data_IF_958484544584
#
_entry.id   IF_958484544584
#
_cell.length_a   1.000
_cell.length_b   1.000
_cell.length_c   1.000
_cell.angle_alpha   90.00
_cell.angle_beta   90.00
_cell.angle_gamma   90.00
#
_symmetry.space_group_name_H-M   'P 1'
#
loop_
_entity.id
_entity.type
_entity.pdbx_description
1 polymer ?
#
# COMPACT_ATOMS: atom_id res chain seq x y z
N UNK A 1 -44.36 -37.88 26.09
CA UNK A 1 -43.09 -38.41 26.29
C UNK A 1 -41.83 -37.13 25.92
N UNK A 2 -42.09 -36.12 27.02
CA UNK A 2 -41.52 -35.61 27.47
C UNK A 2 -40.37 -34.39 26.60
N UNK A 3 -40.45 -33.56 26.70
CA UNK A 3 -39.31 -31.90 25.96
C UNK A 3 -38.07 -31.70 27.49
N UNK A 4 -36.94 -32.01 26.54
CA UNK A 4 -35.76 -31.68 27.44
C UNK A 4 -35.49 -29.78 27.77
N UNK A 5 -35.98 -29.14 28.80
CA UNK A 5 -35.43 -28.08 29.47
C UNK A 5 -34.06 -28.27 28.99
N UNK A 6 -33.57 -26.73 28.18
CA UNK A 6 -31.97 -26.77 28.47
C UNK A 6 -32.29 -25.35 29.54
N UNK A 7 -31.24 -25.22 30.61
CA UNK A 7 -31.61 -23.83 31.55
C UNK A 7 -30.85 -22.68 30.75
N UNK A 8 -31.67 -21.55 30.89
CA UNK A 8 -31.25 -20.33 30.58
C UNK A 8 -30.13 -19.48 31.13
N UNK A 9 -29.71 -18.60 30.23
CA UNK A 9 -28.48 -18.24 31.36
C UNK A 9 -28.95 -16.81 32.06
N UNK A 10 -28.31 -16.47 33.64
CA UNK A 10 -28.50 -15.45 34.60
C UNK A 10 -28.30 -14.33 33.90
N UNK A 11 -29.78 -13.10 33.72
CA UNK A 11 -29.54 -11.53 33.88
C UNK A 11 -28.94 -11.15 34.45
N UNK A 12 -27.41 -10.45 33.24
CA UNK A 12 -26.65 -9.97 34.13
C UNK A 12 -26.20 -8.39 33.51
N UNK A 13 -27.72 -7.86 35.07
CA UNK A 13 -28.11 -6.29 35.16
C UNK A 13 -26.21 -5.56 35.28
N UNK A 14 -25.49 -5.05 34.55
CA UNK A 14 -25.25 -3.98 35.00
C UNK A 14 -25.51 -2.87 34.12
N UNK A 15 -26.09 -2.22 35.42
CA UNK A 15 -25.65 -0.28 34.40
C UNK A 15 -24.65 0.05 34.26
N UNK A 16 -24.45 0.23 32.86
CA UNK A 16 -23.69 0.80 32.20
C UNK A 16 -23.67 2.46 32.67
N UNK A 17 -23.18 2.81 33.73
CA UNK A 17 -23.27 4.54 33.83
C UNK A 17 -22.17 4.82 32.76
N UNK A 18 -23.29 5.70 31.45
CA UNK A 18 -22.35 6.36 30.36
C UNK A 18 -21.94 7.33 31.32
N UNK A 19 -20.26 7.07 31.30
CA UNK A 19 -19.86 8.23 31.74
C UNK A 19 -19.15 8.94 30.19
N UNK A 20 -19.45 9.47 29.25
CA UNK A 20 -19.66 10.44 28.74
C UNK A 20 -18.32 11.52 28.84
N UNK A 21 -17.43 11.38 29.06
CA UNK A 21 -16.34 11.92 28.36
C UNK A 21 -16.10 11.99 26.59
N UNK A 22 -16.93 12.42 25.82
CA UNK A 22 -16.39 12.55 24.64
C UNK A 22 -15.15 13.70 24.95
N UNK A 23 -14.35 13.03 24.70
CA UNK A 23 -12.66 13.50 24.72
C UNK A 23 -13.52 13.36 22.76
N UNK A 24 -13.59 14.95 22.04
CA UNK A 24 -12.73 15.00 21.02
C UNK A 24 -11.80 14.48 20.35
N UNK A 25 -12.05 13.59 19.70
CA UNK A 25 -11.21 12.79 19.25
C UNK A 25 -10.68 14.04 18.04
N UNK A 26 -9.18 14.51 17.79
CA UNK A 26 -9.07 15.30 17.16
C UNK A 26 -8.86 14.61 16.00
N UNK A 27 -8.90 14.81 14.76
CA UNK A 27 -9.16 14.10 13.80
C UNK A 27 -7.90 13.27 13.63
N UNK A 28 -8.03 11.53 13.17
CA UNK A 28 -6.54 11.57 13.26
C UNK A 28 -5.21 11.55 12.26
N UNK A 29 -4.53 12.51 12.13
CA UNK A 29 -4.00 12.84 10.92
C UNK A 29 -2.71 12.08 10.21
N UNK A 30 -2.72 12.13 9.46
CA UNK A 30 -2.34 11.04 8.35
C UNK A 30 -0.89 11.99 7.46
N UNK A 31 0.33 11.33 7.45
CA UNK A 31 1.27 11.53 6.62
C UNK A 31 1.13 10.87 5.53
N UNK A 32 1.39 11.15 3.80
CA UNK A 32 1.42 11.21 3.27
C UNK A 32 2.43 11.87 2.22
N UNK A 33 3.25 10.34 2.12
CA UNK A 33 4.97 10.64 1.68
C UNK A 33 4.65 10.98 -0.38
N UNK A 34 5.39 11.94 -0.62
CA UNK A 34 5.01 12.52 -1.99
C UNK A 34 4.08 13.42 -2.49
N UNK A 35 4.33 14.34 -3.64
CA UNK A 35 3.67 15.43 -3.82
C UNK A 35 3.81 14.89 -5.40
N UNK A 36 3.54 13.87 -5.85
CA UNK A 36 3.85 13.86 -7.40
C UNK A 36 2.23 13.50 -7.73
N UNK A 37 2.30 12.62 -9.05
CA UNK A 37 0.49 12.61 -9.64
C UNK A 37 0.20 11.24 -8.77
N UNK A 38 0.62 10.23 -7.82
CA UNK A 38 -0.05 9.29 -7.28
C UNK A 38 -0.48 9.61 -6.61
N UNK A 39 0.35 10.73 -5.52
CA UNK A 39 -0.22 11.44 -4.19
C UNK A 39 -1.21 11.40 -4.29
N UNK A 40 -1.75 12.46 -5.78
CA UNK A 40 -3.50 12.72 -6.06
C UNK A 40 -4.29 12.12 -5.72
N UNK A 41 -3.97 10.54 -6.60
CA UNK A 41 -4.53 9.37 -6.38
C UNK A 41 -4.97 9.14 -5.10
N UNK A 42 -3.20 8.81 -4.01
CA UNK A 42 -3.58 8.26 -2.79
C UNK A 42 -4.58 9.22 -1.71
N UNK A 43 -4.39 10.93 -2.00
CA UNK A 43 -5.18 11.65 -1.04
C UNK A 43 -6.95 11.35 -2.10
N UNK A 44 -7.04 10.93 -2.89
CA UNK A 44 -8.85 10.66 -3.23
C UNK A 44 -9.06 9.69 -2.38
N UNK A 45 -8.20 8.06 -2.08
CA UNK A 45 -8.78 6.92 -1.69
C UNK A 45 -8.60 7.19 -0.17
N UNK A 46 -7.86 8.12 0.29
CA UNK A 46 -8.04 8.82 1.91
C UNK A 46 -9.50 9.44 2.12
N UNK A 47 -9.82 10.47 1.14
CA UNK A 47 -10.90 10.75 1.36
C UNK A 47 -12.37 9.97 1.27
N UNK A 48 -12.02 9.52 0.58
CA UNK A 48 -13.37 8.05 -0.04
C UNK A 48 -13.24 7.18 1.11
N UNK A 49 -12.20 6.90 1.84
CA UNK A 49 -12.34 5.81 3.12
C UNK A 49 -12.46 6.54 4.56
N UNK A 50 -12.43 7.54 4.53
CA UNK A 50 -12.07 8.79 5.41
C UNK A 50 -10.89 8.15 6.59
N UNK A 51 -9.99 7.85 6.13
CA UNK A 51 -8.74 7.41 6.68
C UNK A 51 -7.97 8.61 7.69
N UNK A 52 -8.43 9.86 8.02
CA UNK A 52 -8.11 10.75 8.61
C UNK A 52 -7.77 12.17 7.54
N UNK A 53 -6.96 13.54 8.49
CA UNK A 53 -6.54 14.61 7.63
C UNK A 53 -4.87 14.18 6.93
N UNK A 54 -4.65 14.44 5.76
CA UNK A 54 -3.61 14.52 5.44
C UNK A 54 -2.53 15.45 5.74
N UNK A 55 -1.52 15.16 5.63
CA UNK A 55 -0.38 15.68 6.06
C UNK A 55 1.03 15.64 5.30
N UNK A 56 0.91 16.72 3.97
CA UNK A 56 1.97 16.43 3.17
C UNK A 56 3.33 16.11 3.71
N UNK A 57 4.20 15.27 3.15
CA UNK A 57 5.58 15.31 3.32
C UNK A 57 6.35 14.95 2.07
N UNK A 58 6.83 15.82 1.08
CA UNK A 58 8.06 15.61 0.19
C UNK A 58 9.20 16.60 0.81
N UNK A 59 10.30 15.91 0.04
CA UNK A 59 11.74 16.70 0.18
C UNK A 59 12.08 17.99 -0.87
N UNK A 60 11.07 17.87 -1.78
CA UNK A 60 11.10 18.89 -2.77
C UNK A 60 10.20 20.05 -2.44
N UNK A 61 10.13 21.20 -2.07
CA UNK A 61 9.72 22.34 -1.38
C UNK A 61 8.49 22.51 -2.58
N UNK A 62 9.11 22.94 -4.16
CA UNK A 62 8.47 23.08 -5.47
C UNK A 62 6.83 22.40 -5.81
N UNK A 63 7.62 20.83 -5.44
CA UNK A 63 5.91 19.65 -5.73
C UNK A 63 5.19 20.23 -4.68
N UNK A 64 5.28 20.34 -3.26
CA UNK A 64 4.06 20.76 -2.35
C UNK A 64 3.46 22.16 -2.42
N UNK A 65 4.15 22.84 -3.18
CA UNK A 65 3.89 24.57 -3.74
C UNK A 65 2.58 24.51 -4.90
N UNK A 66 2.46 23.11 -5.16
CA UNK A 66 1.27 23.19 -6.17
C UNK A 66 0.08 22.67 -5.99
N UNK A 67 -1.04 22.64 -6.50
CA UNK A 67 -2.46 22.19 -6.27
C UNK A 67 -2.16 20.67 -6.02
N UNK A 68 -2.66 19.79 -5.63
CA UNK A 68 -3.53 20.30 -4.27
C UNK A 68 -2.81 20.55 -2.97
N UNK A 69 -1.52 20.19 -3.16
CA UNK A 69 -0.62 20.19 -2.13
C UNK A 69 -0.92 21.22 -1.47
N UNK A 70 -0.38 22.31 -1.67
CA UNK A 70 -0.18 23.67 -1.33
C UNK A 70 -1.22 24.71 -0.52
N UNK A 71 -2.46 23.47 -0.34
CA UNK A 71 -3.43 23.66 0.49
C UNK A 71 -3.59 22.61 1.75
N UNK A 72 -2.60 22.25 2.15
CA UNK A 72 -2.55 21.07 2.82
C UNK A 72 -1.47 21.53 3.90
N UNK A 73 -1.27 20.93 5.60
CA UNK A 73 -0.38 21.26 6.08
C UNK A 73 0.88 20.29 5.34
N UNK A 74 1.99 20.90 5.45
CA UNK A 74 3.21 20.25 4.87
C UNK A 74 4.51 19.89 5.79
N UNK A 75 4.97 19.31 5.35
CA UNK A 75 6.78 18.94 5.73
C UNK A 75 7.79 18.87 4.81
N UNK A 76 8.95 19.47 4.98
CA UNK A 76 10.11 19.21 3.77
C UNK A 76 10.96 18.06 4.35
N UNK A 77 11.27 18.10 5.88
CA UNK A 77 12.20 16.99 6.33
C UNK A 77 11.60 16.26 7.78
N UNK A 78 11.64 15.46 8.07
CA UNK A 78 11.52 14.19 8.93
C UNK A 78 11.73 14.35 10.28
N UNK A 79 12.48 15.40 10.63
CA UNK A 79 12.51 16.21 12.08
C UNK A 79 11.04 16.82 12.26
N UNK A 80 10.98 17.98 11.71
CA UNK A 80 9.84 18.72 11.46
C UNK A 80 8.43 18.00 11.84
N UNK A 81 8.14 16.67 11.18
CA UNK A 81 7.34 15.46 11.33
C UNK A 81 6.84 15.18 13.18
N UNK A 82 8.69 14.15 13.18
CA UNK A 82 8.98 14.32 14.60
C UNK A 82 7.99 15.40 15.54
N UNK A 83 8.80 16.88 15.50
CA UNK A 83 8.30 17.53 16.58
C UNK A 83 6.74 18.05 16.18
N UNK A 84 5.74 17.59 15.15
CA UNK A 84 4.51 17.73 15.09
C UNK A 84 4.22 17.03 15.51
N UNK A 85 3.79 15.34 15.68
CA UNK A 85 3.14 14.35 16.30
C UNK A 85 3.65 14.21 17.71
N UNK A 86 5.47 14.37 17.89
CA UNK A 86 5.41 14.19 19.33
C UNK A 86 5.98 13.05 19.38
N UNK A 87 6.22 12.42 20.76
CA UNK A 87 6.87 11.06 20.80
C UNK A 87 5.26 9.80 20.83
N UNK A 88 4.51 10.35 20.54
CA UNK A 88 3.58 9.05 20.04
C UNK A 88 3.63 8.66 18.28
N UNK A 89 4.99 9.34 17.82
CA UNK A 89 5.15 8.75 16.53
C UNK A 89 3.84 9.07 15.66
N UNK A 90 3.84 8.83 14.34
CA UNK A 90 2.77 9.22 13.07
C UNK A 90 2.02 8.00 12.31
N UNK A 91 1.11 7.75 11.68
CA UNK A 91 0.93 6.96 10.80
C UNK A 91 1.24 7.39 9.72
N UNK A 92 1.98 6.56 8.37
CA UNK A 92 2.01 7.40 7.11
C UNK A 92 1.56 6.52 5.97
N UNK A 93 1.55 6.75 4.88
CA UNK A 93 1.45 6.03 3.56
C UNK A 93 2.33 6.54 2.29
N UNK A 94 2.41 5.80 2.02
CA UNK A 94 3.50 6.07 0.40
C UNK A 94 2.79 6.75 -0.51
N UNK A 95 3.36 7.50 -1.28
CA UNK A 95 2.65 8.55 -2.22
C UNK A 95 3.42 8.47 -3.64
N UNK A 96 4.43 7.69 -3.62
CA UNK A 96 5.50 8.01 -4.61
C UNK A 96 5.54 6.06 -5.73
N UNK A 97 5.77 6.04 -7.08
CA UNK A 97 5.25 4.90 -7.43
C UNK A 97 6.92 4.03 -7.53
N UNK A 98 7.73 4.88 -7.48
CA UNK A 98 9.33 4.60 -7.81
C UNK A 98 9.78 3.34 -6.65
N UNK A 99 10.25 2.04 -7.31
CA UNK A 99 10.37 0.84 -6.25
C UNK A 99 11.32 1.87 -4.80
N UNK A 100 12.63 2.30 -5.53
CA UNK A 100 13.52 2.80 -5.12
C UNK A 100 13.54 4.20 -3.92
N UNK A 101 12.64 4.96 -4.34
CA UNK A 101 11.96 6.26 -4.06
C UNK A 101 10.80 5.52 -2.77
N UNK A 102 10.10 4.28 -2.66
CA UNK A 102 9.40 3.48 -2.12
C UNK A 102 10.20 3.07 -0.51
N UNK A 103 10.92 2.73 -1.08
CA UNK A 103 12.22 1.84 -0.18
C UNK A 103 12.94 2.73 1.00
N UNK A 104 13.54 4.15 0.37
CA UNK A 104 14.40 5.03 1.29
C UNK A 104 13.18 6.19 1.70
N UNK A 105 11.81 6.10 1.22
CA UNK A 105 10.88 6.86 2.30
C UNK A 105 10.24 6.21 3.40
N UNK A 106 10.27 5.33 3.14
CA UNK A 106 9.75 4.08 4.02
C UNK A 106 11.05 4.14 5.23
N UNK A 107 12.15 4.05 5.25
CA UNK A 107 13.06 3.69 5.79
C UNK A 107 13.22 5.29 6.86
N UNK A 108 13.36 6.38 5.89
CA UNK A 108 13.38 7.44 6.62
C UNK A 108 11.98 7.90 7.85
N UNK A 109 11.16 7.39 7.19
CA UNK A 109 9.83 7.79 7.85
C UNK A 109 9.70 7.50 9.24
N UNK A 110 10.08 5.75 9.05
CA UNK A 110 10.39 4.75 10.32
C UNK A 110 11.04 5.05 11.14
N UNK A 111 12.49 6.05 10.54
CA UNK A 111 13.47 5.99 11.57
C UNK A 111 13.43 7.77 12.50
N UNK A 112 12.11 8.25 12.54
CA UNK A 112 11.93 8.97 13.20
C UNK A 112 10.55 8.77 13.68
N UNK A 113 9.91 7.62 13.72
CA UNK A 113 8.80 6.91 14.79
C UNK A 113 7.50 7.16 13.71
N UNK A 114 7.34 7.06 12.33
CA UNK A 114 6.84 6.78 11.60
C UNK A 114 6.23 5.50 11.77
N UNK A 115 4.68 4.72 11.47
CA UNK A 115 4.78 3.69 10.70
C UNK A 115 3.90 3.52 9.71
N UNK A 116 3.66 2.58 8.91
CA UNK A 116 3.38 2.52 7.84
C UNK A 116 1.38 2.12 8.42
N UNK A 117 1.14 2.60 6.87
CA UNK A 117 -0.12 2.25 6.72
C UNK A 117 -0.88 1.90 5.34
N UNK A 118 -1.25 0.63 5.10
CA UNK A 118 -1.90 0.51 3.97
C UNK A 118 -3.03 1.12 3.50
N UNK A 119 -2.97 1.59 2.20
CA UNK A 119 -4.02 2.09 1.52
C UNK A 119 -4.72 0.85 0.73
N UNK A 120 -6.11 0.43 0.86
CA UNK A 120 -7.04 -0.47 -0.34
C UNK A 120 -7.91 -0.20 -0.93
N UNK A 121 -8.06 0.16 -1.79
CA UNK A 121 -9.02 1.38 -2.40
C UNK A 121 -10.52 -0.03 -2.13
N UNK A 122 -11.56 0.64 -2.02
CA UNK A 122 -12.77 -0.38 -1.33
C UNK A 122 -13.39 -1.21 -3.09
N UNK A 123 -13.02 -0.80 -4.50
CA UNK A 123 -12.76 -1.43 -5.69
C UNK A 123 -12.14 -2.89 -5.56
N UNK A 124 -11.01 -2.67 -4.63
CA UNK A 124 -9.99 -3.75 -5.29
C UNK A 124 -10.35 -5.47 -4.56
N UNK A 125 -10.23 -6.05 -5.25
CA UNK A 125 -10.61 -7.35 -4.90
C UNK A 125 -9.64 -8.69 -4.50
N UNK A 126 -9.89 -8.53 -2.80
CA UNK A 126 -8.54 -8.63 -2.49
C UNK A 126 -9.30 -10.74 -1.74
N UNK A 127 -8.24 -11.62 -1.73
CA UNK A 127 -8.96 -12.96 -1.43
C UNK A 127 -8.67 -13.20 -0.36
N UNK A 128 -9.60 -13.38 0.30
CA UNK A 128 -8.85 -13.67 1.88
C UNK A 128 -8.41 -14.39 2.55
N UNK A 129 -6.97 -15.47 1.35
CA UNK A 129 -5.93 -16.23 1.71
C UNK A 129 -5.10 -15.40 1.32
N UNK A 130 -5.45 -14.53 0.41
CA UNK A 130 -3.81 -13.34 0.43
C UNK A 130 -3.30 -12.60 1.88
N UNK A 131 -1.99 -13.09 1.76
CA UNK A 131 -0.95 -12.75 2.76
C UNK A 131 -0.40 -11.65 2.47
N UNK A 132 -0.93 -9.95 3.16
CA UNK A 132 -0.95 -8.69 2.78
C UNK A 132 0.08 -8.03 4.29
N UNK A 133 1.50 -7.46 3.71
CA UNK A 133 2.29 -7.02 4.32
C UNK A 133 1.58 -5.61 4.93
N UNK A 134 2.55 -4.92 5.63
CA UNK A 134 2.43 -3.78 5.95
C UNK A 134 2.89 -2.33 4.88
N UNK A 135 2.10 -1.18 4.67
CA UNK A 135 2.63 -0.28 3.83
C UNK A 135 2.12 0.00 2.46
N UNK A 136 1.15 -1.22 1.78
CA UNK A 136 0.61 -1.18 0.86
C UNK A 136 0.03 -0.42 0.09
N UNK A 137 -0.08 0.13 -0.87
CA UNK A 137 -1.19 0.63 -1.73
C UNK A 137 -2.03 -0.22 -3.08
N UNK A 138 -2.67 -0.44 -2.75
CA UNK A 138 -4.01 -1.51 -3.37
C UNK A 138 -4.78 -0.67 -4.31
N UNK A 139 -4.42 -0.17 -5.54
CA UNK A 139 -5.75 0.53 -6.35
C UNK A 139 -6.88 0.48 -6.88
N UNK A 140 -7.68 0.76 -7.06
CA UNK A 140 -8.89 0.70 -7.98
C UNK A 140 -8.94 -0.45 -9.18
N UNK A 141 -9.53 -1.68 -9.01
CA UNK A 141 -10.08 -2.53 -9.59
C UNK A 141 -8.71 -3.89 -9.92
N UNK A 142 -8.26 -3.67 -9.03
CA UNK A 142 -6.35 -4.47 -8.53
C UNK A 142 -7.29 -5.94 -8.31
N UNK A 143 -6.72 -7.04 -8.67
CA UNK A 143 -7.07 -8.00 -8.45
C UNK A 143 -6.12 -8.61 -7.57
N UNK A 144 -6.14 -9.19 -6.32
CA UNK A 144 -5.24 -10.34 -5.68
C UNK A 144 -5.97 -11.48 -5.14
N UNK A 145 -5.26 -12.51 -5.68
CA UNK A 145 -5.83 -13.56 -5.75
C UNK A 145 -5.31 -14.86 -4.67
N UNK A 146 -5.87 -15.82 -4.22
CA UNK A 146 -5.53 -16.84 -3.42
C UNK A 146 -4.40 -17.31 -3.73
N UNK A 147 -3.91 -17.36 -2.09
CA UNK A 147 -2.54 -17.76 -1.73
C UNK A 147 -1.67 -16.92 -2.10
N UNK A 148 -1.95 -15.73 -2.75
CA UNK A 148 -0.43 -14.27 -3.19
C UNK A 148 -0.18 -13.86 -1.76
N UNK A 149 1.46 -13.57 -1.86
CA UNK A 149 1.61 -12.93 -1.16
C UNK A 149 2.57 -11.40 -1.21
N UNK A 150 2.56 -10.32 -1.06
CA UNK A 150 2.88 -9.16 -0.85
C UNK A 150 3.61 -8.51 -0.21
N UNK A 151 4.97 -8.38 -0.43
CA UNK A 151 6.11 -8.10 0.72
C UNK A 151 5.53 -6.34 0.67
N UNK A 152 6.04 -5.84 1.82
CA UNK A 152 5.82 -4.59 2.74
C UNK A 152 6.15 -3.22 1.52
N UNK A 153 5.50 -2.32 1.57
CA UNK A 153 5.91 -1.15 0.87
C UNK A 153 5.47 -1.27 -0.69
N UNK A 154 4.85 -2.20 -1.17
CA UNK A 154 4.63 -2.59 -2.13
C UNK A 154 3.31 -1.56 -3.13
N UNK A 155 3.16 -1.33 -4.06
CA UNK A 155 2.10 -0.98 -5.41
C UNK A 155 2.05 -1.86 -5.75
N UNK A 156 0.50 -2.25 -5.30
CA UNK A 156 -0.42 -2.43 -7.22
C UNK A 156 -1.42 -1.75 -7.51
N UNK A 157 -0.74 -0.91 -8.69
CA UNK A 157 -1.49 -0.11 -9.48
C UNK A 157 -3.27 -0.58 -9.88
N UNK A 158 -3.76 0.27 -10.35
CA UNK A 158 -4.98 0.44 -11.02
C UNK A 158 -5.21 -0.64 -12.37
N UNK A 159 -6.07 -1.79 -11.79
CA UNK A 159 -6.22 -3.08 -12.78
C UNK A 159 -5.30 -3.50 -12.80
N UNK A 160 -4.17 -3.60 -11.43
CA UNK A 160 -2.65 -4.51 -12.08
C UNK A 160 -3.86 -6.04 -11.52
N UNK A 161 -3.09 -7.26 -11.73
CA UNK A 161 -3.08 -8.78 -11.33
C UNK A 161 -2.62 -9.13 -11.16
N UNK A 162 -2.56 -9.72 -9.81
CA UNK A 162 -1.32 -10.71 -9.31
C UNK A 162 -2.50 -12.52 -8.91
N UNK A 163 -2.04 -12.82 -9.58
CA UNK A 163 -3.20 -14.15 -9.97
C UNK A 163 -2.54 -15.42 -8.75
N UNK A 164 -3.22 -16.23 -8.66
CA UNK A 164 -3.08 -17.24 -7.25
C UNK A 164 -1.52 -17.73 -7.33
N UNK A 165 -0.96 -17.76 -6.00
CA UNK A 165 0.09 -18.92 -5.08
C UNK A 165 1.41 -17.45 -6.13
N UNK A 166 1.09 -16.36 -6.50
CA UNK A 166 2.58 -15.17 -6.89
C UNK A 166 2.89 -14.98 -5.30
N UNK A 167 4.26 -14.72 -5.33
CA UNK A 167 5.07 -13.96 -4.32
C UNK A 167 5.85 -12.77 -5.51
N UNK A 168 5.31 -11.56 -4.32
CA UNK A 168 5.58 -10.40 -5.12
C UNK A 168 6.67 -9.70 -3.68
N UNK A 169 7.83 -9.42 -3.78
CA UNK A 169 8.87 -8.95 -2.80
C UNK A 169 8.23 -7.73 -2.02
N UNK A 170 9.65 -6.95 -1.50
CA UNK A 170 9.18 -5.52 -0.68
C UNK A 170 9.48 -4.54 -1.98
N UNK A 171 8.69 -3.25 -1.37
CA UNK A 171 9.24 -2.07 -2.49
C UNK A 171 8.61 -2.37 -3.70
N UNK A 172 7.78 -3.32 -4.84
CA UNK A 172 7.97 -3.41 -5.88
C UNK A 172 6.94 -2.28 -6.15
N UNK A 173 6.71 -2.42 -7.55
CA UNK A 173 5.32 -1.17 -8.21
C UNK A 173 5.17 -2.13 -9.42
N UNK A 174 3.87 -2.59 -9.25
CA UNK A 174 2.97 -3.45 -10.30
C UNK A 174 2.29 -2.55 -10.85
N UNK A 175 2.56 -1.52 -11.90
CA UNK A 175 2.10 -0.91 -12.90
C UNK A 175 0.53 -0.89 -13.32
N UNK A 176 -0.31 -0.02 -13.84
CA UNK A 176 -1.63 0.13 -14.02
C UNK A 176 -1.81 -1.64 -15.01
N UNK A 177 -2.15 -2.14 -14.86
CA UNK A 177 -3.05 -3.27 -15.85
C UNK A 177 -1.92 -4.02 -16.20
N UNK A 178 -0.82 -4.28 -14.94
CA UNK A 178 0.39 -5.24 -15.62
C UNK A 178 -0.08 -6.94 -14.42
N UNK A 179 0.20 -8.03 -15.54
CA UNK A 179 -0.83 -9.40 -15.00
C UNK A 179 0.51 -10.16 -14.49
N UNK A 180 0.97 -10.55 -13.44
CA UNK A 180 1.34 -11.71 -12.32
C UNK A 180 0.83 -13.00 -12.36
N UNK A 181 1.73 -13.60 -13.17
CA UNK A 181 0.48 -15.06 -13.75
C UNK A 181 0.82 -15.94 -12.61
N UNK A 182 -0.48 -17.22 -12.42
CA UNK A 182 -0.07 -18.03 -11.28
C UNK A 182 1.81 -18.57 -11.03
N UNK A 183 1.91 -18.60 -9.94
CA UNK A 183 3.01 -19.29 -9.04
C UNK A 183 4.48 -17.98 -9.41
N UNK A 184 4.25 -17.34 -10.04
CA UNK A 184 5.30 -16.41 -10.60
C UNK A 184 5.78 -15.75 -8.95
N UNK A 185 7.17 -15.75 -9.30
CA UNK A 185 7.80 -14.69 -8.01
C UNK A 185 8.24 -13.64 -8.70
N UNK A 186 8.65 -12.68 -8.17
CA UNK A 186 8.97 -11.34 -8.13
C UNK A 186 10.35 -10.76 -6.82
N UNK A 187 11.28 -10.70 -6.80
CA UNK A 187 12.11 -10.39 -5.73
C UNK A 187 11.67 -9.02 -5.41
N UNK A 188 12.52 -8.62 -4.60
CA UNK A 188 12.46 -7.10 -4.16
C UNK A 188 12.89 -5.83 -4.96
N UNK A 189 11.98 -4.61 -4.97
CA UNK A 189 12.06 -3.29 -6.17
C UNK A 189 12.17 -3.55 -7.20
N UNK A 190 11.31 -4.76 -7.66
CA UNK A 190 10.49 -4.95 -9.06
C UNK A 190 9.59 -3.71 -9.43
N UNK A 191 10.31 -3.43 -10.69
CA UNK A 191 9.26 -2.77 -11.54
C UNK A 191 8.46 -3.55 -12.46
N UNK A 192 7.54 -3.72 -12.63
CA UNK A 192 6.77 -3.96 -13.76
C UNK A 192 5.80 -3.13 -14.18
N UNK A 193 6.03 -3.04 -15.71
CA UNK A 193 5.35 -1.55 -16.64
C UNK A 193 3.69 -2.37 -16.56
N UNK A 194 3.05 -0.60 -17.60
CA UNK A 194 1.79 -1.18 -17.79
C UNK A 194 1.59 -2.12 -18.68
N UNK A 195 0.62 -2.72 -18.40
CA UNK A 195 0.30 -3.91 -19.51
C UNK A 195 1.56 -5.00 -19.64
N UNK A 196 2.50 -4.89 -18.79
CA UNK A 196 3.36 -6.20 -19.24
C UNK A 196 2.63 -7.70 -18.14
N UNK A 197 3.29 -8.53 -18.63
CA UNK A 197 2.41 -9.89 -18.56
C UNK A 197 3.95 -10.38 -18.03
N UNK A 198 3.64 -11.44 -16.78
CA UNK A 198 4.76 -12.49 -16.35
C UNK A 198 4.46 -13.93 -16.11
N UNK A 199 4.32 -14.45 -16.66
CA UNK A 199 4.39 -16.06 -17.15
C UNK A 199 3.76 -16.83 -16.38
N UNK A 200 3.27 -17.90 -16.07
CA UNK A 200 3.03 -18.73 -14.46
C UNK A 200 4.65 -19.17 -14.48
N UNK A 201 4.82 -19.13 -13.29
CA UNK A 201 6.31 -19.77 -12.11
C UNK A 201 7.33 -19.28 -13.15
N UNK A 202 7.27 -17.66 -13.54
CA UNK A 202 8.65 -17.21 -13.84
C UNK A 202 9.54 -16.79 -12.34
N UNK A 203 10.51 -16.61 -12.57
CA UNK A 203 11.13 -15.73 -11.57
C UNK A 203 12.00 -14.65 -11.56
N UNK A 204 11.89 -13.50 -11.37
CA UNK A 204 12.34 -12.12 -11.88
C UNK A 204 13.20 -11.83 -10.09
N UNK A 205 14.18 -11.57 -10.65
CA UNK A 205 14.99 -11.05 -9.77
C UNK A 205 15.14 -9.89 -8.99
N UNK A 206 15.92 -9.32 -8.18
CA UNK A 206 15.40 -7.91 -7.58
C UNK A 206 15.76 -6.75 -8.20
N UNK A 207 15.34 -5.75 -7.76
CA UNK A 207 16.01 -4.73 -8.75
C UNK A 207 15.56 -4.68 -9.88
N UNK A 208 15.02 -5.24 -10.64
CA UNK A 208 14.59 -5.87 -12.00
C UNK A 208 13.38 -4.16 -12.28
N UNK A 209 13.93 -3.76 -13.91
CA UNK A 209 12.45 -3.27 -14.16
C UNK A 209 11.92 -3.99 -15.74
N UNK A 210 10.75 -3.74 -15.82
CA UNK A 210 9.84 -4.89 -17.00
C UNK A 210 9.11 -3.40 -17.41
N UNK A 211 9.86 -3.61 -18.84
CA UNK A 211 9.19 -2.29 -19.46
C UNK A 211 7.91 -2.34 -19.63
N UNK A 212 7.14 -1.21 -20.34
CA UNK A 212 5.26 -1.50 -20.48
C UNK A 212 5.25 -2.58 -21.83
N UNK A 213 3.79 -2.75 -21.57
CA UNK A 213 3.43 -4.15 -22.64
C UNK A 213 4.52 -5.08 -23.15
N UNK A 214 5.60 -5.74 -21.90
CA UNK A 214 6.45 -6.88 -22.43
C UNK A 214 5.73 -8.27 -21.97
N UNK A 215 6.25 -9.08 -22.44
CA UNK A 215 5.45 -10.62 -22.10
C UNK A 215 6.98 -11.52 -21.55
N UNK A 216 7.14 -11.45 -20.31
CA UNK A 216 8.28 -12.15 -19.54
C UNK A 216 7.92 -13.58 -19.73
N UNK A 217 8.77 -14.03 -20.55
CA UNK A 217 8.40 -15.91 -20.91
C UNK A 217 9.68 -16.76 -20.19
N UNK A 218 10.57 -16.03 -19.52
CA UNK A 218 11.88 -17.11 -19.05
C UNK A 218 12.44 -16.25 -17.88
N UNK A 219 13.08 -16.46 -16.65
CA UNK A 219 13.66 -16.06 -15.81
C UNK A 219 14.22 -15.13 -16.01
N UNK A 220 14.39 -13.71 -15.27
CA UNK A 220 15.24 -12.79 -15.15
C UNK A 220 16.32 -12.75 -14.03
N UNK A 221 17.31 -12.15 -14.26
CA UNK A 221 17.93 -12.22 -13.32
C UNK A 221 18.05 -10.82 -12.51
N UNK A 222 18.72 -10.44 -11.31
CA UNK A 222 19.04 -9.17 -11.07
C UNK A 222 19.69 -8.32 -11.47
N UNK A 223 18.47 -7.37 -10.86
CA UNK A 223 19.32 -5.57 -11.65
C UNK A 223 19.32 -5.06 -13.50
N UNK A 224 18.69 -6.13 -13.47
CA UNK A 224 18.83 -5.83 -15.09
C UNK A 224 17.00 -5.41 -15.59
N UNK A 225 17.27 -4.51 -17.11
CA UNK A 225 15.95 -4.15 -17.74
C UNK A 225 15.58 -4.94 -18.50
N UNK A 226 14.21 -5.38 -18.91
CA UNK A 226 13.78 -6.36 -20.06
C UNK A 226 12.37 -5.63 -20.63
N UNK A 227 12.45 -5.66 -22.14
CA UNK A 227 11.06 -5.21 -22.93
C UNK A 227 11.03 -6.10 -24.20
N UNK A 228 9.88 -5.90 -24.15
CA UNK A 228 9.22 -6.33 -25.49
C UNK A 228 8.50 -7.75 -25.29
N UNK A 229 8.04 -8.22 -26.32
CA UNK A 229 7.56 -9.79 -26.66
C UNK A 229 8.17 -11.15 -27.73
N UNK A 230 8.80 -11.52 -27.01
CA UNK A 230 9.05 -11.51 -25.56
C UNK A 230 9.98 -10.94 -25.10
N UNK A 231 9.72 -10.73 -23.74
CA UNK A 231 10.93 -9.69 -23.38
C UNK A 231 12.27 -10.29 -23.03
N UNK A 232 13.52 -9.39 -23.24
CA UNK A 232 14.67 -9.46 -23.67
C UNK A 232 15.59 -8.32 -23.02
#
# INVERSE_FOLDING_TARGET
>A
VSANGLPQPPACGHSLVADASFHEMLPLRLVVAGAGGHAKEILELIQQQRMGQPVMYDEAPSSLARPPFCRLASHTNPPALRREFGNRGFPFVLAVGSPVSRARLYDRLVSVGGWPRSVIAGTAVVSGDAELSEGLNVMHFALISCDARIGRGSLVNARANLHHDTCVGQFCEICPGAMILGAARLGDRVRVGSGAIVLPGIRVGDDVTIGAGAVVTRNVPDGVTVKGVPAR
#
